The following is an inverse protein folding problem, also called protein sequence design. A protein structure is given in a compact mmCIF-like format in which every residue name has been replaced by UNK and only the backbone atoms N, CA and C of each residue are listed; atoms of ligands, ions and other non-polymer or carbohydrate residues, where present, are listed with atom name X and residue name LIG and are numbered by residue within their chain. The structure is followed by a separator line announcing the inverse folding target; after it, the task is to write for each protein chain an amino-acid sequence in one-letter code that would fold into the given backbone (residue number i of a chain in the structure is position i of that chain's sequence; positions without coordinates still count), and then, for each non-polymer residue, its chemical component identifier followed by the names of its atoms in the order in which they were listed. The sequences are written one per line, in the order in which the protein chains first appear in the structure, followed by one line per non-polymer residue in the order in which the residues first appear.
data_IF_760970950658
#
_entry.id   IF_760970950658
#
_cell.length_a   1.000
_cell.length_b   1.000
_cell.length_c   1.000
_cell.angle_alpha   90.00
_cell.angle_beta   90.00
_cell.angle_gamma   90.00
#
_symmetry.space_group_name_H-M   'P 1'
#
loop_
_entity.id
_entity.type
_entity.pdbx_description
1 polymer ?
#
# COMPACT_ATOMS: atom_id res chain seq x y z
N UNK A 1 5.28 25.23 1.35
CA UNK A 1 4.72 23.93 1.10
C UNK A 1 4.91 23.40 -0.07
N UNK A 2 4.96 22.50 -0.60
CA UNK A 2 5.63 21.37 -2.30
C UNK A 2 4.26 21.73 -2.87
N UNK A 3 3.92 21.89 -4.15
CA UNK A 3 3.40 21.55 -4.83
C UNK A 3 2.59 20.43 -5.23
N UNK A 4 1.75 20.04 -5.66
CA UNK A 4 0.95 18.54 -5.65
C UNK A 4 2.36 17.95 -6.57
N UNK A 5 2.57 18.27 -7.90
CA UNK A 5 3.73 17.98 -8.82
C UNK A 5 4.56 17.83 -8.36
N UNK A 6 5.59 17.93 -7.56
CA UNK A 6 6.76 18.39 -6.75
C UNK A 6 7.48 17.03 -6.71
N UNK A 7 8.02 17.04 -7.47
CA UNK A 7 9.48 15.67 -7.06
C UNK A 7 9.43 15.16 -6.05
N UNK A 8 9.84 16.44 -5.03
CA UNK A 8 10.27 15.75 -3.71
C UNK A 8 8.90 15.45 -2.72
N UNK A 9 7.52 16.06 -3.22
CA UNK A 9 6.41 15.60 -2.78
C UNK A 9 6.06 14.55 -3.07
N UNK A 10 5.79 13.97 -4.13
CA UNK A 10 5.89 12.56 -4.98
C UNK A 10 7.21 11.97 -4.25
N UNK A 11 8.20 11.90 -4.26
CA UNK A 11 8.35 10.55 -3.20
C UNK A 11 8.84 10.88 -1.83
N UNK A 12 8.24 11.82 -1.51
CA UNK A 12 7.86 11.38 0.30
C UNK A 12 6.32 10.97 0.50
N UNK A 13 5.50 10.83 -0.69
CA UNK A 13 4.01 10.49 -0.63
C UNK A 13 4.59 8.85 -1.11
N UNK A 14 5.52 8.51 -1.70
CA UNK A 14 5.35 7.01 -1.77
C UNK A 14 6.55 6.40 -0.79
N UNK A 15 7.01 7.12 0.04
CA UNK A 15 8.26 6.67 1.70
C UNK A 15 6.90 6.13 2.25
N UNK A 16 5.94 7.35 2.63
CA UNK A 16 4.67 7.41 3.53
C UNK A 16 4.10 6.25 2.90
N UNK A 17 3.48 6.00 1.58
CA UNK A 17 2.63 4.55 1.48
C UNK A 17 3.59 3.15 1.47
N UNK A 18 4.74 3.32 1.41
CA UNK A 18 5.67 2.33 1.39
C UNK A 18 5.51 1.64 3.10
N UNK A 19 6.27 2.76 3.93
CA UNK A 19 5.85 2.67 5.33
C UNK A 19 4.41 1.90 6.17
N UNK A 20 3.44 2.64 5.63
CA UNK A 20 2.53 2.16 5.74
C UNK A 20 2.10 0.61 5.44
N UNK A 21 2.36 0.61 4.61
CA UNK A 21 2.38 -0.64 3.37
C UNK A 21 2.87 -1.98 4.20
N UNK A 22 4.21 -1.88 4.66
CA UNK A 22 5.38 -2.62 4.94
C UNK A 22 5.37 -3.11 6.48
N UNK A 23 4.87 -1.80 7.20
CA UNK A 23 4.56 -2.26 8.66
C UNK A 23 3.16 -2.28 9.39
N UNK A 24 2.26 -2.63 7.95
CA UNK A 24 0.86 -2.77 8.01
C UNK A 24 0.32 -1.79 9.16
N UNK A 25 0.33 -0.71 8.76
CA UNK A 25 -0.12 0.88 9.71
C UNK A 25 -1.59 0.85 9.02
N UNK A 26 -2.33 1.40 9.76
CA UNK A 26 -3.54 1.52 9.48
C UNK A 26 -3.40 3.37 9.20
N UNK A 27 -4.22 3.89 7.70
CA UNK A 27 -4.08 4.33 6.71
C UNK A 27 -4.17 5.81 8.17
N UNK A 28 -5.33 5.96 8.78
CA UNK A 28 -5.91 6.87 9.88
C UNK A 28 -4.20 7.35 10.51
N UNK A 29 -3.13 6.66 10.72
CA UNK A 29 -2.04 7.57 11.17
C UNK A 29 -1.19 8.45 10.47
N UNK A 30 -1.70 9.30 9.52
CA UNK A 30 -1.49 10.42 8.82
C UNK A 30 -2.54 11.70 9.73
N UNK A 31 -3.39 11.20 10.57
CA UNK A 31 -4.55 12.07 11.23
C UNK A 31 -3.90 11.98 13.06
N UNK A 32 -2.87 10.86 13.00
CA UNK A 32 -2.24 11.04 14.62
C UNK A 32 -1.55 12.22 14.75
N UNK A 33 -1.56 13.01 15.66
CA UNK A 33 -1.24 14.22 16.32
C UNK A 33 0.37 13.88 16.16
N UNK A 34 0.74 12.91 16.99
CA UNK A 34 2.30 12.74 17.69
C UNK A 34 3.17 12.61 16.19
N UNK A 35 2.58 12.02 14.81
CA UNK A 35 3.28 11.38 13.91
C UNK A 35 3.05 12.73 12.86
N UNK A 36 2.43 13.39 13.30
CA UNK A 36 1.94 14.78 12.24
C UNK A 36 2.93 15.61 12.34
N UNK A 37 2.76 15.94 13.80
CA UNK A 37 4.11 16.48 14.74
C UNK A 37 5.44 16.19 14.49
N UNK A 38 5.77 15.01 14.02
CA UNK A 38 7.16 14.66 13.89
C UNK A 38 7.77 14.26 12.66
N UNK A 39 6.65 14.13 11.18
CA UNK A 39 6.80 14.73 10.07
C UNK A 39 6.95 15.87 9.89
N UNK A 40 6.43 16.90 10.41
CA UNK A 40 6.53 18.68 10.45
C UNK A 40 8.14 18.66 11.02
N UNK A 41 8.44 18.12 11.90
CA UNK A 41 9.83 18.52 12.65
C UNK A 41 10.58 18.20 11.72
N UNK A 42 10.61 16.95 11.16
CA UNK A 42 11.81 16.20 9.88
C UNK A 42 11.55 16.97 8.31
N UNK A 43 10.65 17.51 8.35
CA UNK A 43 10.04 18.12 6.39
C UNK A 43 9.01 19.46 7.18
N UNK A 44 9.22 20.70 7.15
CA UNK A 44 8.08 20.99 7.44
C UNK A 44 7.40 21.81 6.04
N UNK A 45 7.91 21.52 5.09
CA UNK A 45 6.99 22.16 3.42
C UNK A 45 6.19 20.74 3.00
N UNK A 46 6.47 19.22 3.91
CA UNK A 46 6.12 18.41 3.75
C UNK A 46 4.15 18.60 4.26
N UNK A 47 3.26 18.42 3.35
CA UNK A 47 1.95 18.84 3.84
C UNK A 47 1.43 17.00 3.56
N UNK A 48 1.16 16.08 4.88
CA UNK A 48 0.97 14.85 4.63
C UNK A 48 -0.35 14.79 3.67
N UNK A 49 -0.95 13.73 2.87
CA UNK A 49 -1.95 13.54 1.98
C UNK A 49 -3.10 13.19 3.44
N UNK A 50 -4.43 13.76 2.70
CA UNK A 50 -5.40 13.04 3.90
C UNK A 50 -5.65 11.77 3.42
N UNK A 51 -6.50 10.87 4.43
CA UNK A 51 -6.84 9.60 4.45
C UNK A 51 -7.48 9.15 3.14
N UNK A 52 -8.03 9.87 2.21
CA UNK A 52 -9.35 9.50 1.11
C UNK A 52 -7.93 9.98 0.10
N UNK A 53 -6.97 10.61 -0.28
CA UNK A 53 -6.13 10.25 -1.16
C UNK A 53 -5.47 9.47 -0.80
N UNK A 54 -4.75 8.64 0.39
CA UNK A 54 -3.59 7.82 0.51
C UNK A 54 -4.81 6.77 -0.11
N UNK A 55 -5.80 6.34 0.28
CA UNK A 55 -6.76 5.42 0.09
C UNK A 55 -7.37 4.99 -1.74
N UNK A 56 -7.60 6.26 -1.97
CA UNK A 56 -7.98 6.71 -3.47
C UNK A 56 -7.39 6.40 -4.42
N UNK A 57 -6.16 7.11 -4.06
CA UNK A 57 -5.10 6.97 -4.90
C UNK A 57 -3.73 6.79 -5.17
N UNK A 58 -2.75 7.05 -3.68
CA UNK A 58 -1.81 6.73 -3.59
C UNK A 58 -1.83 4.58 -3.90
N UNK A 59 -2.46 4.48 -2.58
CA UNK A 59 -2.57 2.83 -2.65
C UNK A 59 -3.23 2.03 -3.85
N UNK A 60 -3.81 2.94 -4.76
CA UNK A 60 -4.62 2.24 -5.70
C UNK A 60 -3.40 2.15 -6.92
N UNK A 61 -2.27 3.32 -7.10
CA UNK A 61 -1.36 3.77 -8.19
C UNK A 61 -0.18 2.74 -7.78
N UNK A 62 -0.12 2.23 -6.43
CA UNK A 62 1.19 1.60 -5.72
C UNK A 62 0.77 -0.03 -6.09
N UNK A 63 -0.57 -0.73 -6.11
CA UNK A 63 -1.08 -1.72 -6.04
C UNK A 63 -0.80 -2.08 -7.16
N UNK A 64 -1.01 -1.03 -8.67
CA UNK A 64 -1.15 -1.48 -9.71
C UNK A 64 0.45 -1.38 -10.49
N UNK A 65 1.30 -0.80 -9.44
CA UNK A 65 2.90 -1.00 -9.93
C UNK A 65 2.86 -2.83 -9.48
N UNK A 66 2.89 -3.09 -8.14
CA UNK A 66 3.11 -4.04 -7.90
C UNK A 66 2.26 -5.39 -8.53
N UNK A 67 0.99 -5.32 -8.67
CA UNK A 67 0.41 -6.60 -9.51
C UNK A 67 1.18 -6.66 -11.05
N UNK A 68 1.41 -5.42 -11.46
CA UNK A 68 2.07 -5.30 -13.08
C UNK A 68 3.38 -5.97 -12.87
N UNK A 69 4.18 -6.21 -11.95
CA UNK A 69 5.44 -6.65 -11.46
C UNK A 69 5.39 -7.76 -11.28
N UNK A 70 4.18 -8.14 -10.60
CA UNK A 70 3.78 -9.58 -10.20
C UNK A 70 3.75 -10.58 -11.24
N UNK A 71 2.68 -9.68 -12.32
CA UNK A 71 2.45 -10.48 -13.55
C UNK A 71 3.76 -10.29 -14.16
N UNK A 72 4.58 -9.91 -14.65
CA UNK A 72 6.07 -9.74 -15.11
C UNK A 72 6.46 -11.28 -15.02
N UNK A 73 6.65 -11.09 -13.42
CA UNK A 73 7.25 -12.41 -12.62
C UNK A 73 6.60 -13.45 -13.03
N UNK A 74 5.10 -13.72 -13.08
CA UNK A 74 4.31 -15.29 -13.24
C UNK A 74 4.64 -15.45 -14.42
N UNK A 75 4.85 -14.69 -15.66
CA UNK A 75 4.81 -14.94 -16.75
C UNK A 75 6.14 -15.79 -17.12
N UNK A 76 6.96 -15.49 -16.50
CA UNK A 76 8.55 -16.10 -16.22
C UNK A 76 8.57 -17.35 -15.46
N UNK A 77 7.40 -17.44 -14.27
CA UNK A 77 7.17 -19.05 -14.00
C UNK A 77 7.29 -20.09 -14.94
N UNK A 78 7.97 -20.80 -14.48
CA UNK A 78 8.02 -22.38 -14.90
C UNK A 78 6.95 -23.55 -14.09
N UNK A 79 6.92 -23.19 -13.00
CA UNK A 79 5.95 -23.96 -12.39
C UNK A 79 4.55 -22.87 -11.42
N UNK A 80 3.39 -22.96 -11.63
CA UNK A 80 2.57 -22.44 -10.53
C UNK A 80 1.81 -23.43 -9.98
N UNK A 81 1.62 -22.96 -8.74
CA UNK A 81 0.28 -23.96 -7.99
C UNK A 81 -0.76 -23.06 -7.23
N UNK A 82 -1.74 -22.96 -7.42
CA UNK A 82 -2.76 -22.45 -6.60
C UNK A 82 -3.43 -23.22 -5.04
N UNK A 83 -3.29 -22.39 -4.11
CA UNK A 83 -3.77 -23.08 -2.91
C UNK A 83 -5.04 -22.22 -2.48
N UNK A 84 -6.09 -22.88 -1.91
CA UNK A 84 -7.30 -22.32 -1.89
C UNK A 84 -7.61 -22.69 -0.27
N UNK A 85 -8.03 -21.45 0.28
CA UNK A 85 -8.53 -21.50 1.57
C UNK A 85 -9.48 -21.17 1.73
N UNK A 86 -10.58 -22.12 2.75
CA UNK A 86 -12.43 -21.68 2.58
C UNK A 86 -12.84 -21.90 4.13
N UNK A 87 -13.48 -20.13 4.47
CA UNK A 87 -13.86 -20.76 5.59
C UNK A 87 -15.11 -19.74 5.60
N UNK A 88 -15.68 -19.49 6.83
CA UNK A 88 -16.93 -19.17 7.23
C UNK A 88 -16.85 -18.69 8.23
N UNK A 89 -17.02 -17.24 8.40
CA UNK A 89 -17.05 -16.07 9.89
C UNK A 89 -18.37 -17.14 10.21
N UNK A 90 -17.55 -16.33 12.16
CA UNK A 90 -18.98 -16.42 13.31
C UNK A 90 -20.25 -15.37 12.39
N UNK A 91 -20.08 -14.23 11.41
CA UNK A 91 -21.40 -14.02 11.44
C UNK A 91 -21.37 -14.63 9.95
N UNK A 92 -21.52 -15.73 9.22
CA UNK A 92 -22.03 -16.82 8.67
C UNK A 92 -21.85 -16.30 7.00
N UNK A 93 -20.92 -15.35 7.61
CA UNK A 93 -20.05 -14.73 6.14
C UNK A 93 -19.04 -15.65 5.34
N UNK A 94 -19.41 -16.20 3.82
CA UNK A 94 -18.11 -17.32 3.36
C UNK A 94 -16.80 -16.59 2.77
N UNK A 95 -16.06 -16.99 3.29
CA UNK A 95 -14.46 -16.12 2.36
C UNK A 95 -13.91 -17.72 1.29
N UNK A 96 -12.81 -16.57 0.31
CA UNK A 96 -12.09 -17.53 -0.24
C UNK A 96 -10.75 -17.05 -0.17
N UNK A 97 -10.01 -17.39 0.15
CA UNK A 97 -8.29 -16.94 0.02
C UNK A 97 -7.76 -17.66 -1.06
N UNK A 98 -7.28 -16.53 -1.94
CA UNK A 98 -6.34 -17.90 -3.18
C UNK A 98 -4.91 -17.58 -3.12
N UNK A 99 -4.04 -18.48 -2.79
CA UNK A 99 -2.46 -17.56 -3.06
C UNK A 99 -2.26 -18.81 -4.03
N UNK A 100 -1.11 -17.84 -4.51
CA UNK A 100 -0.15 -18.41 -6.25
C UNK A 100 1.17 -18.67 -5.91
N UNK A 101 1.54 -20.02 -5.66
CA UNK A 101 2.98 -20.43 -5.26
C UNK A 101 3.59 -20.43 -6.80
N UNK A 102 4.95 -19.83 -6.71
CA UNK A 102 5.49 -19.83 -8.28
C UNK A 102 6.73 -19.62 -7.93
N UNK A 103 7.65 -20.57 -8.49
CA UNK A 103 9.22 -20.73 -8.75
C UNK A 103 9.45 -20.66 -10.30
N UNK A 104 10.45 -19.64 -10.17
CA UNK A 104 11.30 -19.47 -11.24
C UNK A 104 11.56 -20.48 -11.90
#
# INVERSE_FOLDING_TARGET
MYGTTSPKKLELDRGLIQMISNDMQPISIVENNGFVNLCQAMNPKYLLPSRQVISKTLISAMFEEVQRKLGQKLVQAKWVSFTTDLWTSVNTTGFLALTILFSK
#
